data_IF_450653372573
#
_entry.id   IF_450653372573
#
_cell.length_a   1.000
_cell.length_b   1.000
_cell.length_c   1.000
_cell.angle_alpha   90.00
_cell.angle_beta   90.00
_cell.angle_gamma   90.00
#
_symmetry.space_group_name_H-M   'P 1'
#
loop_
_entity.id
_entity.type
_entity.pdbx_description
1 polymer ?
2 non-polymer ?
3 non-polymer ?
4 non-polymer ?
5 water ?
#
# COMPACT_ATOMS: atom_id res chain seq x y z
N UNK A 4 9.84 -23.53 -18.58
CA UNK A 4 10.20 -22.26 -17.83
C UNK A 4 9.37 -22.16 -16.53
N UNK A 5 10.00 -22.26 -15.33
CA UNK A 5 9.24 -22.37 -14.08
C UNK A 5 8.57 -21.04 -13.73
N UNK A 6 7.48 -21.13 -12.97
CA UNK A 6 6.76 -19.94 -12.46
C UNK A 6 7.49 -19.42 -11.23
N UNK A 7 7.56 -18.10 -11.07
CA UNK A 7 8.34 -17.57 -9.98
C UNK A 7 7.62 -17.71 -8.65
N UNK A 8 8.40 -17.78 -7.57
CA UNK A 8 7.92 -17.84 -6.17
C UNK A 8 8.00 -16.46 -5.54
N UNK A 9 8.81 -15.57 -6.13
CA UNK A 9 9.02 -14.18 -5.67
C UNK A 9 9.30 -13.29 -6.87
N UNK A 10 8.87 -12.04 -6.79
CA UNK A 10 9.16 -11.00 -7.79
C UNK A 10 9.69 -9.78 -7.07
N UNK A 11 10.33 -8.93 -7.82
CA UNK A 11 10.66 -7.61 -7.24
C UNK A 11 9.80 -6.53 -7.89
N UNK A 12 9.41 -5.60 -7.03
CA UNK A 12 8.50 -4.49 -7.41
C UNK A 12 9.19 -3.18 -7.07
N UNK A 13 9.28 -2.30 -8.03
CA UNK A 13 9.73 -0.91 -7.86
C UNK A 13 8.48 -0.03 -7.68
N UNK A 14 8.51 0.78 -6.65
CA UNK A 14 7.50 1.84 -6.39
C UNK A 14 8.19 3.18 -6.47
N UNK A 15 7.72 4.10 -7.29
CA UNK A 15 8.24 5.46 -7.32
C UNK A 15 7.13 6.44 -7.01
N UNK A 16 7.41 7.48 -6.26
CA UNK A 16 6.49 8.60 -6.09
C UNK A 16 7.25 9.90 -6.31
N UNK A 17 6.69 10.74 -7.13
CA UNK A 17 7.31 12.04 -7.43
C UNK A 17 6.28 13.12 -7.68
N UNK A 18 6.29 14.15 -6.85
CA UNK A 18 5.51 15.35 -7.13
C UNK A 18 6.40 16.21 -8.03
N UNK A 19 6.02 16.33 -9.28
CA UNK A 19 6.85 16.95 -10.33
C UNK A 19 6.74 18.48 -10.29
N UNK A 20 5.89 19.06 -9.47
CA UNK A 20 5.81 20.52 -9.36
C UNK A 20 5.42 21.18 -10.65
N UNK A 21 4.62 20.50 -11.47
CA UNK A 21 4.07 21.05 -12.74
C UNK A 21 5.22 21.49 -13.66
N UNK A 22 6.38 20.82 -13.59
CA UNK A 22 7.51 21.10 -14.49
C UNK A 22 7.84 19.83 -15.22
N UNK A 23 8.32 19.93 -16.49
CA UNK A 23 8.82 18.74 -17.15
C UNK A 23 10.07 18.20 -16.45
N UNK A 24 10.26 16.90 -16.58
CA UNK A 24 11.43 16.26 -15.96
C UNK A 24 12.68 16.66 -16.70
N UNK A 25 13.84 16.45 -16.06
CA UNK A 25 15.10 16.60 -16.78
C UNK A 25 15.31 15.43 -17.74
N UNK A 26 16.37 15.49 -18.55
CA UNK A 26 16.59 14.49 -19.61
C UNK A 26 16.92 13.12 -19.02
N UNK A 27 17.57 13.06 -17.86
CA UNK A 27 17.99 11.79 -17.28
C UNK A 27 17.28 11.62 -15.92
N UNK A 28 16.52 10.53 -15.81
CA UNK A 28 15.86 10.20 -14.52
C UNK A 28 16.20 8.77 -14.10
N UNK A 29 17.23 8.17 -14.70
CA UNK A 29 17.57 6.79 -14.40
C UNK A 29 17.91 6.53 -12.92
N UNK A 30 18.45 7.52 -12.20
CA UNK A 30 18.82 7.36 -10.78
C UNK A 30 17.60 6.93 -9.96
N UNK A 31 16.42 7.40 -10.34
CA UNK A 31 15.16 7.04 -9.65
C UNK A 31 14.93 5.54 -9.70
N UNK A 32 14.99 4.96 -10.90
CA UNK A 32 14.66 3.55 -11.15
C UNK A 32 15.79 2.65 -10.67
N UNK A 33 16.98 3.20 -10.48
CA UNK A 33 18.11 2.45 -9.92
C UNK A 33 18.16 2.53 -8.40
N UNK A 34 17.30 3.27 -7.75
CA UNK A 34 17.31 3.40 -6.28
C UNK A 34 18.65 3.95 -5.82
N UNK A 35 19.10 5.04 -6.46
CA UNK A 35 20.38 5.73 -6.12
C UNK A 35 20.08 7.10 -5.51
N UNK A 36 20.86 7.48 -4.50
CA UNK A 36 20.78 8.80 -3.91
C UNK A 36 21.00 8.68 -2.45
N UNK A 37 20.03 9.12 -1.66
CA UNK A 37 20.10 9.10 -0.19
C UNK A 37 19.19 7.98 0.34
N UNK A 38 19.46 7.52 1.55
CA UNK A 38 18.61 6.58 2.25
C UNK A 38 19.11 5.18 2.09
N UNK A 39 18.19 4.23 2.00
CA UNK A 39 18.49 2.80 1.84
C UNK A 39 18.51 2.52 0.33
N UNK A 40 19.71 2.48 -0.25
CA UNK A 40 19.91 2.48 -1.70
C UNK A 40 20.24 1.06 -2.18
N UNK A 41 20.07 0.90 -3.46
CA UNK A 41 20.28 -0.42 -4.09
C UNK A 41 21.76 -0.60 -4.44
N UNK A 42 22.21 -1.82 -4.27
CA UNK A 42 23.62 -2.14 -4.58
C UNK A 42 23.89 -1.98 -6.10
N UNK A 43 25.04 -1.40 -6.43
CA UNK A 43 25.50 -1.18 -7.84
C UNK A 43 25.50 -2.51 -8.61
N UNK A 44 25.77 -3.61 -7.95
CA UNK A 44 25.86 -4.92 -8.61
C UNK A 44 24.51 -5.36 -9.20
N UNK A 45 23.41 -4.70 -8.79
CA UNK A 45 22.06 -5.03 -9.27
C UNK A 45 21.64 -4.12 -10.41
N UNK A 46 22.42 -3.15 -10.81
CA UNK A 46 21.92 -2.10 -11.73
C UNK A 46 21.34 -2.66 -13.02
N UNK A 47 21.87 -3.75 -13.54
CA UNK A 47 21.37 -4.25 -14.84
C UNK A 47 20.23 -5.24 -14.70
N UNK A 48 19.87 -5.58 -13.45
CA UNK A 48 18.82 -6.58 -13.12
C UNK A 48 17.46 -5.88 -13.11
N UNK A 49 16.58 -6.13 -14.09
CA UNK A 49 15.30 -5.43 -14.11
C UNK A 49 14.47 -5.91 -12.94
N UNK A 50 13.71 -4.98 -12.36
CA UNK A 50 12.58 -5.38 -11.52
C UNK A 50 11.53 -6.04 -12.41
N UNK A 51 10.68 -6.82 -11.78
CA UNK A 51 9.57 -7.49 -12.49
C UNK A 51 8.47 -6.51 -12.88
N UNK A 52 8.15 -5.62 -11.93
CA UNK A 52 7.05 -4.63 -12.08
C UNK A 52 7.60 -3.28 -11.62
N UNK A 53 7.37 -2.21 -12.36
CA UNK A 53 7.63 -0.82 -12.00
C UNK A 53 6.30 -0.08 -11.88
N UNK A 54 6.07 0.53 -10.74
CA UNK A 54 4.83 1.31 -10.49
C UNK A 54 5.26 2.71 -10.21
N UNK A 55 4.78 3.65 -11.03
CA UNK A 55 5.29 5.05 -11.04
C UNK A 55 4.13 6.00 -10.73
N UNK A 56 4.11 6.57 -9.52
CA UNK A 56 3.11 7.54 -9.09
C UNK A 56 3.64 8.93 -9.24
N UNK A 57 2.95 9.78 -9.95
CA UNK A 57 3.29 11.21 -10.02
C UNK A 57 2.15 12.05 -9.49
N UNK A 58 2.51 13.22 -9.04
CA UNK A 58 1.57 14.29 -8.64
C UNK A 58 2.04 15.60 -9.29
N UNK A 59 1.12 16.49 -9.54
CA UNK A 59 1.45 17.76 -10.24
C UNK A 59 2.19 17.41 -11.53
N UNK A 60 1.73 16.39 -12.22
CA UNK A 60 2.37 15.88 -13.46
C UNK A 60 1.85 16.71 -14.63
N UNK A 61 2.73 17.47 -15.31
CA UNK A 61 2.29 18.35 -16.43
C UNK A 61 2.28 17.63 -17.78
N UNK A 62 2.71 16.40 -17.88
CA UNK A 62 2.88 15.69 -19.15
C UNK A 62 1.60 15.00 -19.55
N UNK A 63 1.45 14.75 -20.85
CA UNK A 63 0.43 13.83 -21.32
C UNK A 63 0.83 12.40 -20.93
N UNK A 64 -0.12 11.49 -20.91
CA UNK A 64 0.18 10.07 -20.69
C UNK A 64 1.22 9.62 -21.72
N UNK A 65 1.04 9.97 -22.99
CA UNK A 65 1.94 9.51 -24.05
C UNK A 65 3.33 10.03 -23.74
N UNK A 66 3.48 11.29 -23.41
CA UNK A 66 4.80 11.91 -23.15
C UNK A 66 5.49 11.19 -21.99
N UNK A 67 4.76 10.90 -20.93
CA UNK A 67 5.41 10.33 -19.74
C UNK A 67 5.73 8.87 -19.99
N UNK A 68 4.85 8.12 -20.65
CA UNK A 68 5.12 6.72 -20.99
C UNK A 68 6.38 6.60 -21.84
N UNK A 69 6.52 7.48 -22.84
CA UNK A 69 7.72 7.58 -23.70
C UNK A 69 8.96 7.62 -22.79
N UNK A 70 8.98 8.61 -21.90
CA UNK A 70 10.16 8.89 -21.02
C UNK A 70 10.41 7.67 -20.15
N UNK A 71 9.37 7.09 -19.58
CA UNK A 71 9.56 5.97 -18.65
C UNK A 71 10.12 4.76 -19.39
N UNK A 72 9.50 4.40 -20.51
CA UNK A 72 9.95 3.21 -21.27
C UNK A 72 11.41 3.40 -21.74
N UNK A 73 11.75 4.60 -22.22
CA UNK A 73 13.13 4.93 -22.65
C UNK A 73 14.08 4.71 -21.47
N UNK A 74 13.76 5.30 -20.31
CA UNK A 74 14.62 5.22 -19.11
C UNK A 74 14.88 3.75 -18.75
N UNK A 75 13.83 2.94 -18.72
CA UNK A 75 14.00 1.53 -18.34
C UNK A 75 14.78 0.79 -19.43
N UNK A 76 14.52 1.09 -20.70
CA UNK A 76 15.25 0.46 -21.84
C UNK A 76 16.75 0.76 -21.69
N UNK A 77 17.10 2.01 -21.38
CA UNK A 77 18.51 2.40 -21.21
C UNK A 77 19.12 1.62 -20.06
N UNK A 78 18.42 1.49 -18.93
CA UNK A 78 18.97 0.78 -17.75
C UNK A 78 19.15 -0.70 -18.02
N UNK A 79 18.15 -1.32 -18.62
CA UNK A 79 18.03 -2.79 -18.56
C UNK A 79 18.18 -3.45 -19.93
N UNK A 80 18.04 -2.70 -21.01
CA UNK A 80 17.93 -3.22 -22.40
C UNK A 80 16.70 -4.10 -22.55
N UNK A 81 15.68 -3.89 -21.72
CA UNK A 81 14.37 -4.58 -21.83
C UNK A 81 13.34 -3.54 -22.22
N UNK A 82 12.45 -3.91 -23.12
CA UNK A 82 11.31 -3.09 -23.54
C UNK A 82 10.12 -3.51 -22.70
N UNK A 83 9.78 -2.66 -21.73
CA UNK A 83 8.72 -2.98 -20.78
C UNK A 83 7.38 -2.80 -21.45
N UNK A 84 6.43 -3.60 -21.02
CA UNK A 84 5.03 -3.53 -21.48
C UNK A 84 4.18 -2.72 -20.50
N UNK A 85 3.25 -1.95 -21.02
CA UNK A 85 2.35 -1.14 -20.21
C UNK A 85 1.23 -2.02 -19.69
N UNK A 86 1.11 -2.19 -18.39
CA UNK A 86 0.02 -2.93 -17.74
C UNK A 86 -1.19 -2.02 -17.62
N UNK A 87 -1.00 -0.79 -17.13
CA UNK A 87 -2.09 0.13 -16.88
C UNK A 87 -1.54 1.52 -16.75
N UNK A 88 -2.34 2.52 -17.10
CA UNK A 88 -2.02 3.93 -16.82
C UNK A 88 -3.34 4.56 -16.47
N UNK A 89 -3.37 5.37 -15.44
CA UNK A 89 -4.64 6.05 -15.08
C UNK A 89 -4.30 7.41 -14.49
N UNK A 90 -5.00 8.45 -14.90
CA UNK A 90 -4.74 9.82 -14.48
C UNK A 90 -6.01 10.48 -13.98
N UNK A 91 -5.95 11.12 -12.84
CA UNK A 91 -7.02 12.00 -12.32
C UNK A 91 -6.38 13.37 -12.20
N UNK A 92 -6.86 14.33 -12.94
CA UNK A 92 -6.26 15.68 -12.95
C UNK A 92 -4.77 15.56 -13.25
N UNK A 93 -3.93 15.88 -12.29
CA UNK A 93 -2.47 15.82 -12.47
C UNK A 93 -1.86 14.73 -11.58
N UNK A 94 -2.66 13.79 -11.14
CA UNK A 94 -2.23 12.63 -10.33
C UNK A 94 -2.26 11.41 -11.21
N UNK A 95 -1.19 10.67 -11.32
CA UNK A 95 -1.07 9.63 -12.33
C UNK A 95 -0.38 8.39 -11.78
N UNK A 96 -0.81 7.25 -12.25
CA UNK A 96 -0.14 5.96 -11.96
C UNK A 96 0.15 5.26 -13.27
N UNK A 97 1.36 4.74 -13.41
CA UNK A 97 1.78 3.91 -14.55
C UNK A 97 2.30 2.62 -14.01
N UNK A 98 1.87 1.48 -14.55
CA UNK A 98 2.40 0.16 -14.17
C UNK A 98 3.01 -0.46 -15.43
N UNK A 99 4.28 -0.80 -15.34
CA UNK A 99 5.06 -1.43 -16.42
C UNK A 99 5.57 -2.77 -15.93
N UNK A 100 5.62 -3.76 -16.80
CA UNK A 100 6.11 -5.10 -16.43
C UNK A 100 6.98 -5.67 -17.51
N UNK A 101 7.86 -6.58 -17.09
CA UNK A 101 8.69 -7.38 -18.03
C UNK A 101 7.77 -8.01 -19.07
N UNK A 102 8.12 -7.99 -20.36
CA UNK A 102 7.25 -8.57 -21.37
C UNK A 102 7.02 -10.08 -21.15
N UNK A 103 7.90 -10.75 -20.41
CA UNK A 103 7.80 -12.21 -20.09
C UNK A 103 6.66 -12.48 -19.08
N UNK A 104 6.00 -11.44 -18.56
CA UNK A 104 4.86 -11.57 -17.61
C UNK A 104 3.52 -11.40 -18.31
N UNK A 105 3.51 -11.44 -19.65
CA UNK A 105 2.29 -11.17 -20.48
C UNK A 105 1.17 -12.13 -20.08
N UNK A 106 1.46 -13.42 -19.94
CA UNK A 106 0.45 -14.44 -19.58
C UNK A 106 0.49 -14.67 -18.07
N UNK A 107 1.09 -13.76 -17.29
CA UNK A 107 0.97 -13.96 -15.81
C UNK A 107 0.08 -12.89 -15.20
N UNK A 108 -0.14 -11.83 -15.94
CA UNK A 108 -0.89 -10.67 -15.40
C UNK A 108 -2.28 -10.67 -16.00
N UNK A 109 -3.28 -10.53 -15.16
CA UNK A 109 -4.67 -10.50 -15.65
C UNK A 109 -5.53 -9.68 -14.70
N UNK A 110 -6.81 -9.55 -14.99
CA UNK A 110 -7.77 -8.90 -14.07
C UNK A 110 -7.23 -7.52 -13.74
N UNK A 111 -6.91 -6.73 -14.72
CA UNK A 111 -6.36 -5.36 -14.51
C UNK A 111 -7.52 -4.44 -14.24
N UNK A 112 -7.47 -3.73 -13.11
CA UNK A 112 -8.49 -2.70 -12.75
C UNK A 112 -7.82 -1.36 -12.51
N UNK A 113 -8.52 -0.27 -12.79
CA UNK A 113 -8.07 1.08 -12.46
C UNK A 113 -9.22 1.82 -11.83
N UNK A 114 -8.94 2.80 -10.99
CA UNK A 114 -10.02 3.63 -10.45
C UNK A 114 -9.41 4.90 -9.88
N UNK A 115 -10.22 5.86 -9.52
CA UNK A 115 -9.75 7.09 -8.88
C UNK A 115 -10.79 7.49 -7.84
N UNK A 116 -10.36 8.29 -6.90
CA UNK A 116 -11.23 8.93 -5.90
C UNK A 116 -10.85 10.38 -5.86
N UNK A 117 -11.82 11.28 -5.93
CA UNK A 117 -11.69 12.71 -5.72
C UNK A 117 -12.01 13.02 -4.29
N UNK A 118 -11.09 13.63 -3.56
CA UNK A 118 -11.37 13.96 -2.13
C UNK A 118 -12.03 15.34 -1.98
N UNK A 119 -12.48 15.63 -0.77
CA UNK A 119 -12.97 17.00 -0.52
C UNK A 119 -14.40 17.23 -0.99
N UNK A 120 -14.89 18.47 -0.84
CA UNK A 120 -16.27 18.90 -1.21
C UNK A 120 -16.16 20.38 -1.56
N UNK A 121 -16.90 20.85 -2.56
CA UNK A 121 -16.97 22.27 -2.96
C UNK A 121 -15.54 22.82 -3.13
N UNK A 122 -15.11 23.80 -2.30
CA UNK A 122 -13.79 24.49 -2.29
C UNK A 122 -12.62 23.52 -2.43
N UNK A 123 -12.72 22.36 -1.76
CA UNK A 123 -11.61 21.39 -1.59
C UNK A 123 -11.78 20.22 -2.56
N UNK A 124 -12.74 20.25 -3.47
CA UNK A 124 -12.82 19.22 -4.53
C UNK A 124 -12.29 19.85 -5.81
N UNK A 125 -11.27 19.25 -6.43
CA UNK A 125 -10.86 19.69 -7.78
C UNK A 125 -9.40 19.43 -8.07
N UNK A 126 -8.58 19.15 -7.04
CA UNK A 126 -7.23 18.70 -7.44
C UNK A 126 -6.59 17.55 -6.64
N UNK A 127 -7.11 17.26 -5.44
CA UNK A 127 -6.56 16.19 -4.56
C UNK A 127 -7.37 14.91 -4.73
N UNK A 128 -6.73 13.77 -4.45
CA UNK A 128 -7.39 12.48 -4.52
C UNK A 128 -6.40 11.41 -4.78
N UNK A 129 -6.84 10.34 -5.38
CA UNK A 129 -5.97 9.18 -5.57
C UNK A 129 -6.31 8.46 -6.84
N UNK A 130 -5.34 7.80 -7.43
CA UNK A 130 -5.54 6.83 -8.53
C UNK A 130 -5.04 5.50 -8.06
N UNK A 131 -5.53 4.43 -8.63
CA UNK A 131 -5.02 3.11 -8.29
C UNK A 131 -5.14 2.12 -9.40
N UNK A 132 -4.38 1.05 -9.26
CA UNK A 132 -4.34 -0.06 -10.21
C UNK A 132 -4.34 -1.31 -9.36
N UNK A 133 -5.04 -2.36 -9.79
CA UNK A 133 -4.87 -3.74 -9.29
C UNK A 133 -4.79 -4.72 -10.42
N UNK A 134 -4.21 -5.86 -10.11
CA UNK A 134 -4.21 -6.99 -11.05
C UNK A 134 -3.81 -8.22 -10.29
N UNK A 135 -3.99 -9.35 -10.95
CA UNK A 135 -3.49 -10.64 -10.47
C UNK A 135 -2.17 -10.88 -11.16
N UNK A 136 -1.20 -11.39 -10.43
CA UNK A 136 0.07 -11.93 -10.96
C UNK A 136 0.04 -13.41 -10.59
N UNK A 137 -0.22 -14.26 -11.56
CA UNK A 137 -0.53 -15.70 -11.26
C UNK A 137 -1.58 -15.75 -10.14
N UNK A 138 -1.30 -16.41 -9.02
CA UNK A 138 -2.29 -16.60 -7.95
C UNK A 138 -2.29 -15.48 -6.93
N UNK A 139 -1.54 -14.42 -7.18
CA UNK A 139 -1.34 -13.36 -6.18
C UNK A 139 -2.02 -12.07 -6.65
N UNK A 140 -2.78 -11.45 -5.77
CA UNK A 140 -3.44 -10.16 -6.12
C UNK A 140 -2.57 -8.99 -5.60
N UNK A 141 -2.45 -7.98 -6.42
CA UNK A 141 -1.55 -6.84 -6.14
C UNK A 141 -2.38 -5.56 -6.31
N UNK A 142 -2.27 -4.64 -5.37
CA UNK A 142 -2.95 -3.34 -5.47
C UNK A 142 -1.97 -2.22 -5.24
N UNK A 143 -2.22 -1.11 -5.93
CA UNK A 143 -1.32 0.04 -5.91
C UNK A 143 -2.11 1.31 -5.87
N UNK A 144 -1.84 2.18 -4.92
CA UNK A 144 -2.55 3.46 -4.73
C UNK A 144 -1.55 4.59 -4.73
N UNK A 145 -1.76 5.57 -5.59
CA UNK A 145 -1.01 6.83 -5.61
C UNK A 145 -1.97 7.91 -5.13
N UNK A 146 -1.75 8.51 -3.99
CA UNK A 146 -2.61 9.59 -3.49
C UNK A 146 -1.84 10.87 -3.35
N UNK A 147 -2.47 12.01 -3.62
CA UNK A 147 -2.03 13.37 -3.38
C UNK A 147 -2.99 13.93 -2.34
N UNK A 148 -2.60 13.95 -1.08
CA UNK A 148 -3.48 14.37 0.00
C UNK A 148 -3.38 15.89 0.22
N UNK A 149 -4.27 16.38 1.05
CA UNK A 149 -4.39 17.83 1.35
C UNK A 149 -3.06 18.35 1.84
N UNK A 150 -2.69 19.56 1.40
CA UNK A 150 -1.44 20.21 1.80
C UNK A 150 -1.63 21.07 3.06
N UNK A 151 -0.51 21.43 3.66
CA UNK A 151 -0.48 22.44 4.73
C UNK A 151 -0.21 21.80 6.06
N UNK A 152 0.72 22.37 6.82
CA UNK A 152 1.10 21.80 8.11
C UNK A 152 -0.05 21.64 9.08
N UNK A 153 -1.07 22.50 9.00
CA UNK A 153 -2.14 22.55 10.01
C UNK A 153 -3.26 21.54 9.67
N UNK A 154 -3.15 20.83 8.54
CA UNK A 154 -4.28 20.03 8.00
C UNK A 154 -4.08 18.52 8.10
N UNK A 155 -3.41 18.07 9.14
CA UNK A 155 -3.21 16.61 9.29
C UNK A 155 -4.54 15.85 9.39
N UNK A 156 -5.54 16.43 10.05
CA UNK A 156 -6.83 15.73 10.23
C UNK A 156 -7.53 15.64 8.87
N UNK A 157 -7.36 16.64 8.01
CA UNK A 157 -7.90 16.57 6.62
C UNK A 157 -7.23 15.43 5.87
N UNK A 158 -5.91 15.32 5.98
CA UNK A 158 -5.19 14.22 5.31
C UNK A 158 -5.75 12.89 5.78
N UNK A 159 -5.97 12.78 7.09
CA UNK A 159 -6.49 11.49 7.62
C UNK A 159 -7.87 11.17 7.04
N UNK A 160 -8.68 12.20 6.89
CA UNK A 160 -10.02 12.04 6.28
C UNK A 160 -9.89 11.69 4.80
N UNK A 161 -8.92 12.29 4.13
CA UNK A 161 -8.70 11.96 2.69
C UNK A 161 -8.34 10.47 2.59
N UNK A 162 -7.47 10.00 3.48
CA UNK A 162 -7.07 8.58 3.51
C UNK A 162 -8.30 7.72 3.66
N UNK A 163 -9.17 8.04 4.62
CA UNK A 163 -10.33 7.15 4.87
C UNK A 163 -11.24 7.18 3.64
N UNK A 164 -11.46 8.35 3.03
CA UNK A 164 -12.32 8.37 1.82
C UNK A 164 -11.74 7.55 0.69
N UNK A 165 -10.43 7.64 0.49
CA UNK A 165 -9.78 6.88 -0.59
C UNK A 165 -9.94 5.37 -0.31
N UNK A 166 -9.65 5.00 0.94
CA UNK A 166 -9.76 3.62 1.47
C UNK A 166 -11.15 3.07 1.16
N UNK A 167 -12.18 3.87 1.46
CA UNK A 167 -13.60 3.44 1.34
C UNK A 167 -14.04 3.35 -0.11
N UNK A 168 -13.63 4.29 -0.93
CA UNK A 168 -14.33 4.49 -2.23
C UNK A 168 -13.53 4.02 -3.43
N UNK A 169 -12.24 3.70 -3.29
CA UNK A 169 -11.48 3.22 -4.44
C UNK A 169 -11.89 1.79 -4.73
N UNK A 170 -12.37 1.57 -5.92
CA UNK A 170 -12.98 0.30 -6.34
C UNK A 170 -12.01 -0.49 -7.17
N UNK A 171 -11.18 -1.28 -6.50
CA UNK A 171 -10.17 -2.12 -7.18
C UNK A 171 -10.38 -3.54 -6.75
N UNK A 172 -9.76 -4.46 -7.46
CA UNK A 172 -9.74 -5.85 -7.04
C UNK A 172 -11.07 -6.53 -7.29
N UNK A 173 -11.27 -7.65 -6.60
CA UNK A 173 -12.39 -8.58 -6.91
C UNK A 173 -13.69 -8.03 -6.32
N UNK A 174 -14.60 -7.56 -7.14
CA UNK A 174 -15.89 -6.96 -6.69
C UNK A 174 -16.72 -7.97 -5.89
N UNK A 175 -16.51 -9.32 -6.05
CA UNK A 175 -17.22 -10.32 -5.21
C UNK A 175 -16.82 -10.19 -3.74
N UNK A 176 -15.69 -9.53 -3.46
CA UNK A 176 -15.25 -9.31 -2.05
C UNK A 176 -16.02 -8.14 -1.45
N UNK A 177 -17.34 -8.21 -1.51
CA UNK A 177 -18.19 -7.02 -1.33
C UNK A 177 -18.04 -6.41 0.05
N UNK A 178 -17.84 -7.13 1.19
CA UNK A 178 -17.65 -6.50 2.48
C UNK A 178 -16.30 -5.83 2.68
N UNK A 179 -15.38 -6.03 1.75
CA UNK A 179 -13.96 -5.68 1.98
C UNK A 179 -13.60 -4.45 1.18
N UNK A 180 -12.85 -3.57 1.80
CA UNK A 180 -12.25 -2.42 1.10
C UNK A 180 -10.87 -2.80 0.58
N UNK A 181 -10.19 -1.85 -0.04
CA UNK A 181 -8.86 -2.18 -0.66
C UNK A 181 -7.87 -2.65 0.38
N UNK A 182 -8.06 -2.33 1.65
CA UNK A 182 -7.09 -2.76 2.70
C UNK A 182 -7.20 -4.25 3.00
N UNK A 183 -8.14 -4.98 2.40
CA UNK A 183 -8.25 -6.45 2.54
C UNK A 183 -8.32 -7.16 1.20
N UNK A 184 -8.35 -6.48 0.06
CA UNK A 184 -8.59 -7.22 -1.20
C UNK A 184 -7.32 -7.78 -1.80
N UNK A 185 -6.12 -7.43 -1.31
CA UNK A 185 -4.89 -7.80 -2.05
C UNK A 185 -3.91 -8.54 -1.16
N UNK A 186 -3.24 -9.51 -1.75
CA UNK A 186 -2.12 -10.19 -1.07
C UNK A 186 -1.11 -9.12 -0.64
N UNK A 187 -0.83 -8.19 -1.55
CA UNK A 187 0.10 -7.09 -1.28
C UNK A 187 -0.56 -5.78 -1.77
N UNK A 188 -0.62 -4.80 -0.89
CA UNK A 188 -1.15 -3.47 -1.23
C UNK A 188 -0.05 -2.46 -0.96
N UNK A 189 0.28 -1.66 -1.94
CA UNK A 189 1.28 -0.58 -1.81
C UNK A 189 0.53 0.73 -1.92
N UNK A 190 0.75 1.63 -0.99
CA UNK A 190 0.08 2.96 -0.95
C UNK A 190 1.20 4.00 -0.85
N UNK A 191 1.24 4.93 -1.77
CA UNK A 191 2.34 5.87 -1.88
C UNK A 191 1.79 7.18 -2.38
N UNK A 192 2.63 8.19 -2.43
CA UNK A 192 2.21 9.45 -3.00
C UNK A 192 2.80 10.61 -2.26
N UNK A 193 2.33 11.80 -2.64
CA UNK A 193 2.55 13.03 -1.85
C UNK A 193 1.46 13.06 -0.77
N UNK A 194 1.75 12.36 0.29
CA UNK A 194 0.83 12.25 1.43
C UNK A 194 0.80 13.55 2.22
N UNK A 195 1.81 14.41 2.06
CA UNK A 195 1.75 15.81 2.53
C UNK A 195 1.78 15.96 4.05
N UNK A 196 2.14 14.92 4.78
CA UNK A 196 2.36 15.08 6.23
C UNK A 196 3.69 15.79 6.49
N UNK A 197 3.71 16.64 7.50
CA UNK A 197 4.80 17.57 7.73
C UNK A 197 5.51 17.26 9.05
N UNK A 198 6.67 17.89 9.18
CA UNK A 198 7.44 17.85 10.44
C UNK A 198 6.85 18.98 11.28
N UNK A 199 6.17 18.62 12.37
CA UNK A 199 5.40 19.60 13.19
C UNK A 199 6.31 20.16 14.27
N UNK A 200 7.13 21.15 13.90
CA UNK A 200 8.00 21.89 14.82
C UNK A 200 7.64 23.35 14.59
N UNK A 201 7.98 24.25 15.55
CA UNK A 201 7.65 25.64 15.34
C UNK A 201 8.39 26.24 14.16
N UNK A 202 7.75 27.20 13.48
CA UNK A 202 8.25 27.76 12.20
C UNK A 202 9.58 28.52 12.42
N UNK A 203 9.81 29.03 13.64
CA UNK A 203 11.06 29.74 14.01
C UNK A 203 12.20 28.75 14.33
N UNK A 204 11.93 27.44 14.30
CA UNK A 204 12.99 26.42 14.30
C UNK A 204 13.46 26.05 12.87
N UNK A 205 13.02 26.75 11.82
CA UNK A 205 13.36 26.40 10.43
C UNK A 205 14.86 26.25 10.25
N UNK A 206 15.65 27.22 10.68
CA UNK A 206 17.10 27.13 10.43
C UNK A 206 17.72 26.00 11.25
N UNK A 207 17.21 25.76 12.44
CA UNK A 207 17.66 24.63 13.27
C UNK A 207 17.37 23.33 12.55
N UNK A 208 16.18 23.21 11.96
CA UNK A 208 15.85 21.98 11.18
C UNK A 208 16.83 21.78 10.00
N UNK A 209 17.09 22.85 9.26
CA UNK A 209 18.03 22.81 8.14
C UNK A 209 19.40 22.33 8.58
N UNK A 210 19.88 22.83 9.72
CA UNK A 210 21.23 22.43 10.19
C UNK A 210 21.21 20.95 10.62
N UNK A 211 20.10 20.46 11.21
CA UNK A 211 20.00 19.02 11.51
C UNK A 211 20.05 18.17 10.24
N UNK A 212 19.39 18.65 9.19
CA UNK A 212 19.42 17.93 7.89
C UNK A 212 20.84 17.91 7.32
N UNK A 213 21.55 19.01 7.40
CA UNK A 213 22.94 19.05 6.94
C UNK A 213 23.85 18.10 7.71
N UNK A 214 23.55 17.85 8.97
CA UNK A 214 24.29 16.92 9.83
C UNK A 214 23.83 15.48 9.61
N UNK A 215 22.82 15.27 8.73
CA UNK A 215 22.16 13.97 8.60
C UNK A 215 21.69 13.41 9.94
N UNK A 216 21.16 14.27 10.79
CA UNK A 216 20.62 13.88 12.10
C UNK A 216 19.13 14.05 12.01
N UNK A 217 18.44 13.00 11.64
CA UNK A 217 17.00 13.06 11.33
C UNK A 217 16.17 12.68 12.55
N UNK A 218 16.71 12.15 13.64
CA UNK A 218 15.88 11.55 14.71
C UNK A 218 14.93 12.56 15.36
N UNK A 219 15.39 13.75 15.70
CA UNK A 219 14.55 14.77 16.36
C UNK A 219 13.53 15.33 15.35
N UNK A 220 13.78 15.17 14.03
CA UNK A 220 12.78 15.58 13.03
C UNK A 220 11.74 14.48 12.88
N UNK A 221 12.18 13.23 12.72
CA UNK A 221 11.22 12.11 12.52
C UNK A 221 10.30 11.98 13.72
N UNK A 222 10.77 12.26 14.94
CA UNK A 222 9.93 12.19 16.16
C UNK A 222 8.77 13.18 16.08
N UNK A 223 8.81 14.18 15.16
CA UNK A 223 7.69 15.14 14.96
C UNK A 223 7.02 14.96 13.58
N UNK A 224 7.38 13.93 12.85
CA UNK A 224 6.73 13.68 11.55
C UNK A 224 5.28 13.32 11.80
N UNK A 225 4.37 14.02 11.12
CA UNK A 225 2.95 13.81 11.43
C UNK A 225 2.49 12.43 11.00
N UNK A 226 3.02 11.89 9.93
CA UNK A 226 2.56 10.55 9.51
C UNK A 226 2.98 9.50 10.55
N UNK A 227 4.22 9.52 11.01
CA UNK A 227 4.64 8.59 12.05
C UNK A 227 3.80 8.80 13.33
N UNK A 228 3.55 10.02 13.77
CA UNK A 228 2.81 10.23 15.03
C UNK A 228 1.37 9.86 14.84
N UNK A 229 0.74 10.21 13.73
CA UNK A 229 -0.66 9.81 13.52
C UNK A 229 -0.79 8.29 13.41
N UNK A 230 0.17 7.64 12.77
CA UNK A 230 0.18 6.16 12.69
C UNK A 230 0.28 5.59 14.11
N UNK A 231 1.18 6.13 14.94
CA UNK A 231 1.41 5.55 16.29
C UNK A 231 0.15 5.72 17.14
N UNK A 232 -0.66 6.76 16.89
CA UNK A 232 -1.92 7.01 17.60
C UNK A 232 -3.10 6.35 16.90
N UNK A 233 -2.82 5.51 15.88
CA UNK A 233 -3.85 4.73 15.16
C UNK A 233 -4.89 5.64 14.53
N UNK A 234 -4.47 6.79 14.01
CA UNK A 234 -5.41 7.73 13.37
C UNK A 234 -5.44 7.53 11.87
N UNK A 235 -4.47 6.84 11.28
CA UNK A 235 -4.35 6.68 9.83
C UNK A 235 -3.46 5.48 9.53
N UNK A 236 -3.61 4.85 8.41
CA UNK A 236 -2.73 3.79 7.91
C UNK A 236 -2.63 2.67 8.95
N UNK A 237 -3.71 2.34 9.61
CA UNK A 237 -3.66 1.23 10.59
C UNK A 237 -3.27 -0.02 9.84
N UNK A 238 -2.33 -0.75 10.39
CA UNK A 238 -1.88 -2.07 9.90
C UNK A 238 -1.06 -1.99 8.62
N UNK A 239 -0.58 -0.80 8.26
CA UNK A 239 0.43 -0.62 7.20
C UNK A 239 1.81 -0.53 7.77
N UNK A 240 2.80 -0.86 6.95
CA UNK A 240 4.24 -0.81 7.27
C UNK A 240 4.89 0.34 6.47
N UNK A 241 5.99 0.88 7.01
CA UNK A 241 6.84 1.79 6.28
C UNK A 241 8.26 1.48 6.71
N UNK A 242 9.17 1.45 5.74
CA UNK A 242 10.62 1.26 6.01
C UNK A 242 11.13 2.50 6.76
N UNK A 243 12.12 2.30 7.65
CA UNK A 243 12.72 3.42 8.34
C UNK A 243 13.23 4.43 7.31
N UNK A 244 13.01 5.71 7.60
CA UNK A 244 13.46 6.84 6.76
C UNK A 244 14.89 7.23 7.12
N UNK A 245 15.78 7.15 6.16
CA UNK A 245 17.20 7.48 6.38
C UNK A 245 17.69 8.47 5.34
N UNK A 246 16.77 9.17 4.68
CA UNK A 246 17.05 10.20 3.66
C UNK A 246 16.52 11.54 4.17
N UNK A 247 17.06 12.62 3.64
CA UNK A 247 16.63 13.97 4.01
C UNK A 247 15.19 14.19 3.58
N UNK A 248 14.52 15.12 4.27
CA UNK A 248 13.20 15.57 3.80
C UNK A 248 13.22 15.89 2.30
N UNK A 249 12.14 15.50 1.62
CA UNK A 249 12.07 15.56 0.17
C UNK A 249 11.35 16.81 -0.35
N UNK A 250 10.95 17.66 0.59
CA UNK A 250 10.19 18.89 0.31
C UNK A 250 10.62 19.90 1.38
N UNK A 251 10.62 21.23 1.11
CA UNK A 251 10.40 21.90 -0.14
C UNK A 251 11.73 22.52 -0.60
N UNK A 252 12.19 22.13 -1.76
CA UNK A 252 13.51 22.54 -2.31
C UNK A 252 13.31 23.73 -3.25
N UNK A 253 14.31 24.61 -3.29
CA UNK A 253 14.49 25.51 -4.46
C UNK A 253 14.75 24.63 -5.67
N UNK A 254 14.10 24.93 -6.78
CA UNK A 254 14.35 24.17 -8.02
C UNK A 254 15.78 24.37 -8.56
N UNK A 255 16.28 23.38 -9.25
CA UNK A 255 17.54 23.38 -10.05
C UNK A 255 18.78 23.19 -9.18
N UNK A 256 18.60 23.09 -7.88
CA UNK A 256 19.67 22.65 -6.94
C UNK A 256 19.04 21.69 -5.94
N UNK A 257 19.80 21.01 -5.09
CA UNK A 257 19.23 20.46 -3.83
C UNK A 257 19.93 21.09 -2.65
N UNK A 258 20.57 22.23 -2.86
CA UNK A 258 21.39 22.86 -1.79
C UNK A 258 20.52 23.67 -0.82
N UNK A 259 19.28 24.00 -1.18
CA UNK A 259 18.44 24.94 -0.42
C UNK A 259 17.02 24.42 -0.26
N UNK A 260 16.59 24.44 0.98
CA UNK A 260 15.18 24.30 1.35
C UNK A 260 14.52 25.68 1.31
N UNK A 261 13.41 25.80 0.60
CA UNK A 261 12.62 27.04 0.46
C UNK A 261 11.42 26.92 1.39
N UNK A 262 11.52 27.38 2.60
CA UNK A 262 10.48 27.16 3.62
C UNK A 262 9.66 28.41 3.98
N UNK A 263 10.15 29.60 3.63
CA UNK A 263 9.56 30.89 4.11
C UNK A 263 8.18 31.11 3.47
N UNK A 264 7.30 31.83 4.15
CA UNK A 264 5.96 32.13 3.64
C UNK A 264 6.12 33.16 2.50
N UNK A 265 5.37 32.92 1.43
CA UNK A 265 5.40 33.74 0.19
C UNK A 265 3.97 33.86 -0.33
N UNK A 266 3.64 34.90 -1.13
CA UNK A 266 2.28 34.94 -1.69
C UNK A 266 1.96 33.64 -2.42
N UNK A 267 2.93 33.08 -3.15
CA UNK A 267 2.81 31.83 -3.93
C UNK A 267 2.46 30.65 -3.01
N UNK A 268 2.80 30.69 -1.71
CA UNK A 268 2.42 29.57 -0.80
C UNK A 268 1.15 29.87 -0.03
N UNK A 269 0.40 30.94 -0.36
CA UNK A 269 -0.71 31.35 0.48
C UNK A 269 -0.23 31.88 1.81
N UNK A 270 0.96 32.45 1.87
CA UNK A 270 1.58 32.93 3.12
C UNK A 270 1.67 31.81 4.14
N UNK A 271 1.99 30.60 3.67
CA UNK A 271 2.22 29.40 4.52
C UNK A 271 3.70 29.08 4.55
N UNK A 272 4.20 28.68 5.72
CA UNK A 272 5.54 28.10 5.85
C UNK A 272 5.47 26.66 5.36
N UNK A 273 6.54 26.24 4.72
CA UNK A 273 6.75 24.83 4.31
C UNK A 273 8.07 24.37 4.93
N UNK A 274 8.04 24.10 6.22
CA UNK A 274 9.24 23.56 6.87
C UNK A 274 9.59 22.26 6.18
N UNK A 275 10.87 21.91 6.08
CA UNK A 275 11.30 20.66 5.46
C UNK A 275 10.55 19.47 6.03
N UNK A 276 10.04 18.64 5.12
CA UNK A 276 9.13 17.56 5.48
C UNK A 276 9.32 16.36 4.57
N UNK A 277 8.92 15.21 5.12
CA UNK A 277 8.86 13.96 4.36
C UNK A 277 7.43 13.80 3.80
N UNK A 278 7.15 14.63 2.78
CA UNK A 278 5.81 14.55 2.14
C UNK A 278 5.59 13.27 1.38
N UNK A 279 6.64 12.69 0.86
CA UNK A 279 6.61 11.75 -0.27
C UNK A 279 6.95 10.36 0.25
N UNK A 280 6.02 9.43 0.26
CA UNK A 280 6.15 8.25 1.12
C UNK A 280 5.68 7.00 0.39
N UNK A 281 6.13 5.85 0.84
CA UNK A 281 5.68 4.52 0.38
C UNK A 281 5.39 3.67 1.58
N UNK A 282 4.19 3.17 1.66
CA UNK A 282 3.76 2.23 2.72
C UNK A 282 3.17 0.99 2.07
N UNK A 283 3.06 -0.08 2.84
CA UNK A 283 2.49 -1.32 2.32
C UNK A 283 1.76 -2.10 3.38
N UNK A 284 0.90 -2.99 2.92
CA UNK A 284 0.18 -3.91 3.79
C UNK A 284 0.08 -5.20 3.02
N UNK A 285 0.58 -6.31 3.54
CA UNK A 285 0.47 -7.62 2.92
C UNK A 285 -0.29 -8.53 3.88
N UNK A 286 -0.93 -9.55 3.34
CA UNK A 286 -1.61 -10.54 4.18
C UNK A 286 -0.61 -11.19 5.13
N UNK A 287 -1.11 -11.68 6.26
CA UNK A 287 -0.25 -12.27 7.26
C UNK A 287 0.59 -13.42 6.69
N UNK A 288 1.86 -13.43 7.09
CA UNK A 288 2.83 -14.52 6.82
C UNK A 288 3.07 -14.66 5.33
N UNK A 289 2.85 -13.61 4.54
CA UNK A 289 3.36 -13.60 3.16
C UNK A 289 4.68 -12.87 3.13
N UNK A 290 5.64 -13.40 2.40
CA UNK A 290 6.96 -12.78 2.26
C UNK A 290 6.83 -11.41 1.60
N UNK A 291 7.35 -10.38 2.27
CA UNK A 291 7.52 -9.06 1.63
C UNK A 291 8.66 -8.41 2.37
N UNK A 292 9.66 -7.97 1.65
CA UNK A 292 10.88 -7.36 2.24
C UNK A 292 11.20 -6.11 1.44
N UNK A 293 11.26 -4.98 2.16
CA UNK A 293 11.72 -3.76 1.51
C UNK A 293 13.23 -3.80 1.30
N UNK A 294 13.66 -3.64 0.05
CA UNK A 294 15.08 -3.72 -0.37
C UNK A 294 15.69 -2.32 -0.48
N UNK A 295 14.88 -1.27 -0.68
CA UNK A 295 15.40 0.10 -0.84
C UNK A 295 14.29 1.07 -0.48
N UNK A 296 14.65 2.19 0.10
CA UNK A 296 13.71 3.27 0.41
C UNK A 296 14.54 4.52 0.51
N UNK A 297 14.41 5.43 -0.43
CA UNK A 297 15.27 6.59 -0.46
C UNK A 297 14.85 7.63 -1.43
N UNK A 298 15.63 8.66 -1.64
CA UNK A 298 15.30 9.77 -2.52
C UNK A 298 16.45 9.97 -3.48
N UNK A 299 16.17 10.49 -4.65
CA UNK A 299 17.25 10.85 -5.58
C UNK A 299 17.81 12.20 -5.17
N UNK A 300 19.04 12.42 -5.60
CA UNK A 300 19.83 13.66 -5.36
C UNK A 300 20.04 14.47 -6.64
N UNK A 301 19.80 13.90 -7.81
CA UNK A 301 20.21 14.51 -9.09
C UNK A 301 19.05 14.89 -9.99
N UNK A 302 17.80 14.84 -9.48
CA UNK A 302 16.59 15.21 -10.26
C UNK A 302 16.04 16.43 -9.54
N UNK A 303 16.15 17.61 -10.16
CA UNK A 303 16.02 18.91 -9.46
C UNK A 303 14.98 19.83 -10.11
N UNK A 304 14.17 19.32 -11.05
CA UNK A 304 13.19 20.18 -11.78
C UNK A 304 12.02 20.56 -10.88
N UNK A 305 11.75 19.79 -9.83
CA UNK A 305 10.64 20.01 -8.92
C UNK A 305 11.09 20.57 -7.58
N UNK A 306 10.16 21.08 -6.81
CA UNK A 306 10.40 21.41 -5.40
C UNK A 306 10.32 20.16 -4.51
N UNK A 307 9.99 19.01 -5.07
CA UNK A 307 10.13 17.73 -4.37
C UNK A 307 11.21 16.92 -5.04
N UNK A 308 11.93 16.11 -4.27
CA UNK A 308 12.74 15.02 -4.84
C UNK A 308 11.93 13.74 -5.00
N UNK A 309 12.18 12.98 -6.07
CA UNK A 309 11.58 11.67 -6.22
C UNK A 309 11.95 10.76 -5.07
N UNK A 310 11.06 9.86 -4.74
CA UNK A 310 11.25 8.81 -3.74
C UNK A 310 11.12 7.47 -4.43
N UNK A 311 11.95 6.51 -4.08
CA UNK A 311 11.91 5.13 -4.54
C UNK A 311 11.76 4.17 -3.39
N UNK A 312 11.09 3.08 -3.63
CA UNK A 312 11.09 1.93 -2.72
C UNK A 312 11.07 0.69 -3.58
N UNK A 313 11.79 -0.35 -3.17
CA UNK A 313 11.72 -1.65 -3.88
C UNK A 313 11.44 -2.74 -2.88
N UNK A 314 10.76 -3.77 -3.37
CA UNK A 314 10.32 -4.89 -2.55
C UNK A 314 10.55 -6.21 -3.25
N UNK A 315 10.90 -7.22 -2.46
CA UNK A 315 10.84 -8.64 -2.86
C UNK A 315 9.54 -9.20 -2.27
N UNK A 316 8.60 -9.63 -3.12
CA UNK A 316 7.25 -10.03 -2.73
C UNK A 316 7.01 -11.47 -3.14
N UNK A 317 6.50 -12.24 -2.20
CA UNK A 317 6.06 -13.62 -2.45
C UNK A 317 4.89 -13.65 -3.39
N UNK A 318 4.91 -14.61 -4.33
CA UNK A 318 3.82 -14.85 -5.31
C UNK A 318 3.60 -16.35 -5.36
N UNK A 319 2.41 -16.70 -5.74
CA UNK A 319 2.04 -18.13 -5.86
C UNK A 319 1.61 -18.40 -7.29
N UNK A 320 1.62 -19.68 -7.66
CA UNK A 320 1.28 -20.16 -9.03
C UNK A 320 -0.23 -20.18 -9.19
N UNK A 321 -0.70 -20.23 -10.44
CA UNK A 321 -2.12 -20.43 -10.79
C UNK A 321 -2.37 -21.95 -10.78
N UNK A 322 -2.63 -22.52 -9.59
CA UNK A 322 -2.77 -23.97 -9.30
C UNK A 322 -3.98 -24.63 -9.98
N UNK A 323 -3.70 -25.73 -10.68
CA UNK A 323 -4.71 -26.70 -11.22
C UNK A 323 -4.48 -28.07 -10.56
N UNK A 324 -5.54 -28.71 -10.07
CA UNK A 324 -5.53 -30.15 -9.72
C UNK A 324 -6.51 -30.93 -10.61
N UNK A 325 -6.51 -32.25 -10.40
CA UNK A 325 -7.44 -33.24 -10.98
C UNK A 325 -8.86 -32.76 -10.65
N UNK A 326 -9.06 -32.26 -9.42
CA UNK A 326 -10.36 -31.78 -8.86
C UNK A 326 -10.49 -30.29 -9.15
N UNK A 327 -10.22 -29.40 -8.18
CA UNK A 327 -10.37 -27.94 -8.37
C UNK A 327 -9.31 -27.38 -9.32
N UNK A 328 -9.56 -26.26 -10.04
CA UNK A 328 -10.85 -25.55 -10.06
C UNK A 328 -12.06 -26.20 -10.77
N UNK A 329 -13.27 -25.95 -10.24
CA UNK A 329 -14.56 -26.40 -10.79
C UNK A 329 -15.16 -27.57 -10.05
N UNK A 330 -14.53 -27.96 -8.96
CA UNK A 330 -15.11 -28.87 -7.95
C UNK A 330 -14.30 -28.67 -6.65
N UNK A 331 -14.74 -29.33 -5.58
CA UNK A 331 -14.01 -29.40 -4.27
C UNK A 331 -12.98 -30.53 -4.33
N UNK A 332 -12.13 -30.61 -3.30
CA UNK A 332 -11.16 -31.70 -3.06
C UNK A 332 -11.52 -32.29 -1.69
N UNK A 333 -12.48 -33.21 -1.65
CA UNK A 333 -13.01 -33.83 -0.40
C UNK A 333 -11.88 -33.98 0.63
N UNK A 334 -10.64 -34.15 0.16
CA UNK A 334 -9.49 -34.47 1.04
C UNK A 334 -9.07 -33.25 1.87
N UNK A 335 -9.59 -32.05 1.56
CA UNK A 335 -9.29 -30.81 2.31
C UNK A 335 -10.47 -30.29 3.13
N UNK A 336 -10.19 -29.68 4.30
CA UNK A 336 -11.21 -28.98 5.09
C UNK A 336 -10.55 -27.99 6.06
N UNK A 337 -11.33 -26.97 6.39
CA UNK A 337 -10.91 -25.93 7.37
C UNK A 337 -12.01 -25.87 8.42
N UNK A 338 -11.64 -26.14 9.67
CA UNK A 338 -12.56 -26.13 10.82
C UNK A 338 -12.15 -25.04 11.80
N UNK A 339 -13.14 -24.47 12.49
CA UNK A 339 -12.97 -23.39 13.49
C UNK A 339 -13.57 -23.83 14.83
N UNK A 340 -12.82 -23.68 15.91
CA UNK A 340 -13.23 -24.13 17.26
C UNK A 340 -13.10 -22.91 18.19
N UNK A 341 -13.89 -22.84 19.29
CA UNK A 341 -13.79 -21.85 20.38
C UNK A 341 -13.60 -20.44 19.76
N UNK A 342 -14.36 -20.11 18.73
CA UNK A 342 -14.26 -18.79 18.01
C UNK A 342 -15.23 -17.77 18.60
N UNK A 343 -14.70 -16.56 18.77
CA UNK A 343 -15.56 -15.43 19.13
C UNK A 343 -15.00 -14.14 18.54
N UNK A 344 -15.94 -13.25 18.28
CA UNK A 344 -15.66 -11.87 17.85
C UNK A 344 -15.89 -10.96 19.06
N UNK A 345 -15.06 -9.95 19.21
CA UNK A 345 -15.21 -8.89 20.23
C UNK A 345 -15.41 -7.62 19.42
N UNK A 346 -16.50 -6.92 19.65
CA UNK A 346 -16.83 -5.74 18.82
C UNK A 346 -16.95 -4.51 19.71
N UNK A 347 -16.49 -3.37 19.23
CA UNK A 347 -16.59 -2.08 19.94
C UNK A 347 -17.99 -1.46 19.81
N UNK A 348 -18.88 -2.03 19.04
CA UNK A 348 -20.23 -1.46 18.80
C UNK A 348 -21.08 -1.36 20.07
N UNK A 349 -21.93 -0.31 20.09
CA UNK A 349 -22.95 -0.11 21.14
C UNK A 349 -24.25 -0.81 20.72
N UNK A 350 -24.33 -1.31 19.48
CA UNK A 350 -25.55 -1.91 18.90
C UNK A 350 -25.76 -3.30 19.50
N UNK A 351 -26.96 -3.88 19.28
CA UNK A 351 -27.37 -5.18 19.88
C UNK A 351 -28.10 -6.09 18.87
N UNK A 352 -27.93 -5.89 17.55
CA UNK A 352 -28.34 -6.85 16.48
C UNK A 352 -27.66 -8.21 16.73
N UNK A 353 -28.21 -9.28 16.17
CA UNK A 353 -27.48 -10.54 16.02
C UNK A 353 -26.44 -10.31 14.90
N UNK A 354 -25.38 -11.10 14.93
CA UNK A 354 -24.30 -11.04 13.91
C UNK A 354 -24.09 -12.43 13.32
N UNK A 355 -23.65 -12.45 12.06
CA UNK A 355 -23.17 -13.68 11.41
C UNK A 355 -21.85 -13.40 10.70
N UNK A 356 -21.15 -14.46 10.31
CA UNK A 356 -19.83 -14.31 9.65
C UNK A 356 -19.99 -14.64 8.17
N UNK A 357 -19.13 -14.04 7.35
CA UNK A 357 -18.88 -14.52 5.98
C UNK A 357 -17.40 -14.83 5.88
N UNK A 358 -17.10 -15.96 5.27
CA UNK A 358 -15.73 -16.39 4.96
C UNK A 358 -15.55 -16.24 3.46
N UNK A 359 -14.56 -15.48 3.02
CA UNK A 359 -14.27 -15.29 1.60
C UNK A 359 -12.84 -15.73 1.35
N UNK A 360 -12.64 -16.49 0.31
CA UNK A 360 -11.28 -16.87 -0.09
C UNK A 360 -11.31 -17.41 -1.51
N UNK A 361 -10.24 -17.14 -2.25
CA UNK A 361 -9.95 -17.74 -3.58
C UNK A 361 -9.94 -19.28 -3.47
N UNK A 362 -9.62 -19.83 -2.29
CA UNK A 362 -9.57 -21.31 -2.12
C UNK A 362 -10.97 -21.92 -1.98
N UNK A 363 -12.04 -21.12 -1.94
CA UNK A 363 -13.45 -21.58 -1.87
C UNK A 363 -14.13 -21.31 -3.21
N UNK A 364 -15.12 -22.13 -3.57
CA UNK A 364 -15.90 -21.94 -4.81
C UNK A 364 -16.69 -20.63 -4.70
N UNK A 365 -17.24 -20.36 -3.51
CA UNK A 365 -17.95 -19.10 -3.22
C UNK A 365 -17.92 -18.86 -1.72
N UNK A 366 -18.24 -17.64 -1.34
CA UNK A 366 -18.14 -17.29 0.10
C UNK A 366 -19.13 -18.15 0.90
N UNK A 367 -18.88 -18.24 2.18
CA UNK A 367 -19.69 -19.09 3.10
C UNK A 367 -20.23 -18.21 4.21
N UNK A 368 -21.53 -18.31 4.47
CA UNK A 368 -22.24 -17.50 5.49
C UNK A 368 -22.61 -18.39 6.68
N UNK A 369 -22.11 -18.03 7.87
CA UNK A 369 -22.32 -18.78 9.13
C UNK A 369 -23.73 -18.53 9.63
N UNK A 370 -24.09 -19.33 10.62
CA UNK A 370 -25.27 -19.07 11.46
C UNK A 370 -24.98 -17.86 12.32
N UNK A 371 -26.01 -17.29 12.92
CA UNK A 371 -25.85 -16.21 13.92
C UNK A 371 -25.07 -16.70 15.13
N UNK A 372 -24.23 -15.84 15.65
CA UNK A 372 -23.53 -16.03 16.92
C UNK A 372 -24.45 -15.72 18.10
N UNK A 373 -23.95 -16.04 19.29
CA UNK A 373 -24.65 -15.78 20.57
C UNK A 373 -23.98 -14.60 21.25
N UNK A 374 -24.71 -13.50 21.36
CA UNK A 374 -24.20 -12.26 22.02
C UNK A 374 -24.14 -12.47 23.52
N UNK A 375 -23.01 -12.15 24.12
CA UNK A 375 -22.85 -11.99 25.59
C UNK A 375 -22.32 -10.58 25.83
N UNK A 376 -22.53 -10.07 27.03
CA UNK A 376 -21.92 -8.83 27.58
C UNK A 376 -20.52 -9.21 28.11
N UNK A 377 -19.47 -8.66 27.50
CA UNK A 377 -18.08 -8.68 28.00
C UNK A 377 -17.91 -7.85 29.27
N UNK A 378 -16.96 -8.23 30.13
CA UNK A 378 -16.79 -7.74 31.52
C UNK A 378 -16.42 -6.25 31.56
N UNK A 379 -15.83 -5.71 30.48
CA UNK A 379 -15.39 -4.28 30.41
C UNK A 379 -16.29 -3.49 29.44
N UNK A 380 -17.55 -3.92 29.24
CA UNK A 380 -18.57 -3.16 28.48
C UNK A 380 -18.76 -3.63 27.03
N UNK A 381 -17.79 -4.33 26.44
CA UNK A 381 -17.72 -4.66 24.98
C UNK A 381 -18.83 -5.64 24.59
N UNK A 382 -19.03 -5.86 23.29
CA UNK A 382 -19.90 -6.97 22.85
C UNK A 382 -19.04 -8.17 22.43
N UNK A 383 -19.32 -9.33 23.01
CA UNK A 383 -18.68 -10.61 22.63
C UNK A 383 -19.71 -11.42 21.86
N UNK A 384 -19.37 -11.83 20.65
CA UNK A 384 -20.26 -12.66 19.82
C UNK A 384 -19.63 -14.05 19.76
N UNK A 385 -20.26 -15.03 20.41
CA UNK A 385 -19.71 -16.41 20.49
C UNK A 385 -20.28 -17.25 19.36
N UNK A 386 -19.36 -17.90 18.68
CA UNK A 386 -19.63 -18.88 17.62
C UNK A 386 -19.37 -20.29 18.19
N UNK A 387 -18.56 -20.43 19.26
CA UNK A 387 -18.03 -21.70 19.79
C UNK A 387 -17.58 -22.65 18.68
N UNK A 388 -18.36 -23.72 18.48
CA UNK A 388 -18.07 -24.89 17.60
C UNK A 388 -19.09 -24.86 16.47
N UNK A 389 -19.85 -23.77 16.35
CA UNK A 389 -21.02 -23.68 15.44
C UNK A 389 -20.61 -23.30 14.00
N UNK A 390 -19.38 -22.85 13.76
CA UNK A 390 -19.01 -22.32 12.40
C UNK A 390 -18.98 -23.44 11.38
N UNK A 391 -19.38 -23.19 10.11
CA UNK A 391 -19.34 -24.20 9.05
C UNK A 391 -17.91 -24.72 8.84
N UNK A 392 -17.85 -25.94 8.31
CA UNK A 392 -16.60 -26.56 7.82
C UNK A 392 -16.37 -26.06 6.40
N UNK A 393 -15.23 -25.42 6.10
CA UNK A 393 -14.99 -24.87 4.74
C UNK A 393 -14.32 -25.94 3.89
N UNK A 394 -14.72 -25.98 2.63
CA UNK A 394 -14.31 -27.03 1.67
C UNK A 394 -13.50 -26.39 0.56
N UNK A 395 -12.16 -26.41 0.68
CA UNK A 395 -11.32 -25.81 -0.34
C UNK A 395 -11.38 -26.61 -1.64
N UNK A 396 -11.12 -25.91 -2.73
CA UNK A 396 -11.23 -26.43 -4.12
C UNK A 396 -10.04 -27.34 -4.39
N UNK A 397 -8.97 -27.14 -3.65
CA UNK A 397 -7.69 -27.89 -3.81
C UNK A 397 -7.19 -28.24 -2.41
N UNK A 398 -6.77 -29.48 -2.20
CA UNK A 398 -6.36 -29.96 -0.84
C UNK A 398 -4.86 -30.05 -0.72
N UNK A 399 -4.11 -29.90 -1.83
CA UNK A 399 -2.64 -30.02 -1.83
C UNK A 399 -2.11 -29.02 -0.82
N UNK A 400 -1.28 -29.43 0.14
CA UNK A 400 -0.78 -28.50 1.16
C UNK A 400 0.09 -27.42 0.54
N UNK A 401 0.80 -27.68 -0.57
CA UNK A 401 1.64 -26.66 -1.24
C UNK A 401 0.79 -25.51 -1.77
N UNK A 402 -0.49 -25.78 -1.98
CA UNK A 402 -1.45 -24.70 -2.34
C UNK A 402 -2.07 -24.17 -1.06
N UNK A 403 -2.67 -25.04 -0.27
CA UNK A 403 -3.64 -24.60 0.77
C UNK A 403 -2.92 -23.81 1.85
N UNK A 404 -1.70 -24.16 2.21
CA UNK A 404 -1.00 -23.48 3.33
C UNK A 404 -0.63 -22.06 2.90
N UNK A 405 -0.69 -21.77 1.61
CA UNK A 405 -0.37 -20.41 1.11
C UNK A 405 -1.61 -19.53 1.02
N UNK A 406 -2.77 -20.02 1.40
CA UNK A 406 -4.02 -19.26 1.21
C UNK A 406 -4.38 -18.48 2.48
N UNK A 407 -5.42 -17.65 2.32
CA UNK A 407 -5.93 -16.80 3.40
C UNK A 407 -7.43 -16.79 3.37
N UNK A 408 -8.04 -16.67 4.54
CA UNK A 408 -9.49 -16.51 4.70
C UNK A 408 -9.78 -15.11 5.18
N UNK A 409 -10.52 -14.36 4.38
CA UNK A 409 -11.08 -13.07 4.81
C UNK A 409 -12.36 -13.35 5.60
N UNK A 410 -12.54 -12.61 6.67
CA UNK A 410 -13.74 -12.73 7.56
C UNK A 410 -14.37 -11.36 7.67
N UNK A 411 -15.68 -11.34 7.46
CA UNK A 411 -16.55 -10.19 7.76
C UNK A 411 -17.57 -10.61 8.80
N UNK A 412 -17.76 -9.77 9.79
CA UNK A 412 -18.88 -9.99 10.74
C UNK A 412 -19.95 -8.98 10.36
N UNK A 413 -21.15 -9.48 10.06
CA UNK A 413 -22.26 -8.66 9.50
C UNK A 413 -23.46 -8.70 10.44
N UNK A 414 -24.15 -7.57 10.52
CA UNK A 414 -25.45 -7.45 11.20
C UNK A 414 -26.51 -8.27 10.46
N UNK A 415 -27.24 -9.11 11.18
CA UNK A 415 -28.43 -9.81 10.62
C UNK A 415 -29.50 -8.79 10.21
N UNK A 416 -29.60 -7.67 10.89
CA UNK A 416 -30.68 -6.68 10.66
C UNK A 416 -30.41 -5.90 9.37
N UNK A 417 -29.15 -5.52 9.11
CA UNK A 417 -28.83 -4.59 7.99
C UNK A 417 -27.97 -5.28 6.92
N UNK A 418 -27.37 -6.42 7.22
CA UNK A 418 -26.40 -7.13 6.35
C UNK A 418 -25.19 -6.22 6.07
N UNK A 419 -24.93 -5.25 7.05
CA UNK A 419 -23.74 -4.38 6.91
C UNK A 419 -22.59 -4.99 7.72
N UNK A 420 -21.39 -4.95 7.05
CA UNK A 420 -20.19 -5.39 7.81
C UNK A 420 -19.90 -4.44 8.95
N UNK A 421 -19.65 -4.99 10.12
CA UNK A 421 -19.15 -4.26 11.27
C UNK A 421 -17.65 -4.45 11.45
N UNK A 422 -17.03 -5.39 10.74
CA UNK A 422 -15.60 -5.64 10.91
C UNK A 422 -15.13 -6.65 9.88
N UNK A 423 -13.91 -6.42 9.41
CA UNK A 423 -13.23 -7.26 8.42
C UNK A 423 -11.83 -7.58 8.92
N UNK A 424 -11.39 -8.81 8.64
CA UNK A 424 -10.03 -9.23 8.98
C UNK A 424 -9.62 -10.39 8.12
N UNK A 425 -8.43 -10.94 8.39
CA UNK A 425 -7.80 -11.91 7.49
C UNK A 425 -7.03 -12.92 8.34
N UNK A 426 -7.22 -14.20 8.08
CA UNK A 426 -6.51 -15.32 8.76
C UNK A 426 -5.64 -16.04 7.73
N UNK A 427 -4.37 -16.21 8.01
CA UNK A 427 -3.45 -17.03 7.19
C UNK A 427 -3.66 -18.52 7.45
N UNK A 428 -3.59 -19.32 6.39
CA UNK A 428 -3.56 -20.80 6.53
C UNK A 428 -2.12 -21.32 6.60
N UNK A 429 -1.12 -20.46 6.74
CA UNK A 429 0.31 -20.83 6.85
C UNK A 429 0.57 -21.34 8.27
N UNK A 430 0.00 -22.50 8.61
CA UNK A 430 -0.03 -23.00 10.00
C UNK A 430 1.24 -23.79 10.33
N UNK A 431 1.53 -23.88 11.62
CA UNK A 431 2.68 -24.64 12.15
C UNK A 431 2.44 -26.16 12.03
N UNK A 432 1.22 -26.58 11.85
CA UNK A 432 0.81 -28.01 11.85
C UNK A 432 -0.49 -28.13 11.11
N UNK A 433 -0.76 -29.29 10.53
CA UNK A 433 -2.09 -29.64 10.04
C UNK A 433 -2.74 -30.69 10.98
N UNK A 434 -4.04 -30.86 10.87
CA UNK A 434 -4.80 -31.87 11.66
C UNK A 434 -4.61 -31.57 13.14
N UNK A 435 -4.38 -30.31 13.53
CA UNK A 435 -3.95 -29.89 14.88
C UNK A 435 -4.70 -28.60 15.24
N UNK A 436 -5.29 -28.51 16.43
CA UNK A 436 -5.98 -27.26 16.86
C UNK A 436 -4.94 -26.21 17.15
N UNK A 437 -5.02 -25.04 16.50
CA UNK A 437 -4.04 -23.97 16.66
C UNK A 437 -4.77 -22.65 16.81
N UNK A 438 -4.22 -21.76 17.64
CA UNK A 438 -4.82 -20.44 17.81
C UNK A 438 -4.78 -19.65 16.48
N UNK A 439 -5.86 -18.91 16.27
CA UNK A 439 -5.95 -17.90 15.18
C UNK A 439 -6.44 -16.59 15.77
N UNK A 440 -6.15 -15.51 15.07
CA UNK A 440 -6.44 -14.14 15.53
C UNK A 440 -6.39 -13.24 14.31
N UNK A 441 -7.32 -12.30 14.27
CA UNK A 441 -7.14 -11.08 13.43
C UNK A 441 -7.79 -9.92 14.16
N UNK A 442 -7.24 -8.73 14.04
CA UNK A 442 -8.02 -7.55 14.34
C UNK A 442 -9.14 -7.41 13.29
N UNK A 443 -10.18 -6.70 13.68
CA UNK A 443 -11.29 -6.37 12.76
C UNK A 443 -11.29 -4.88 12.56
N UNK A 444 -11.48 -4.45 11.31
CA UNK A 444 -11.58 -3.02 10.97
C UNK A 444 -12.82 -2.81 10.14
N UNK A 445 -13.27 -1.57 10.10
CA UNK A 445 -14.34 -1.16 9.17
C UNK A 445 -14.05 0.26 8.78
N UNK A 446 -14.12 0.53 7.48
CA UNK A 446 -13.65 1.82 6.92
C UNK A 446 -12.20 2.07 7.40
N UNK A 447 -11.42 1.02 7.60
CA UNK A 447 -9.98 1.08 7.93
C UNK A 447 -9.72 1.43 9.38
N UNK A 448 -10.75 1.59 10.24
CA UNK A 448 -10.60 1.85 11.68
C UNK A 448 -10.91 0.60 12.49
N UNK A 449 -10.25 0.46 13.64
CA UNK A 449 -10.43 -0.72 14.48
C UNK A 449 -11.83 -0.81 15.04
N UNK A 450 -12.48 -1.93 14.87
CA UNK A 450 -13.84 -2.16 15.39
C UNK A 450 -13.95 -3.38 16.33
N UNK A 451 -12.85 -4.11 16.45
CA UNK A 451 -12.94 -5.35 17.25
C UNK A 451 -11.83 -6.31 16.90
N UNK A 452 -12.06 -7.56 17.29
CA UNK A 452 -11.12 -8.68 17.07
C UNK A 452 -11.87 -9.96 16.87
N UNK A 453 -11.21 -10.90 16.21
CA UNK A 453 -11.75 -12.26 16.00
C UNK A 453 -10.65 -13.23 16.41
N UNK A 454 -11.01 -14.17 17.29
CA UNK A 454 -10.00 -15.15 17.75
C UNK A 454 -10.69 -16.48 18.01
N UNK A 455 -9.88 -17.53 17.94
CA UNK A 455 -10.41 -18.88 18.09
C UNK A 455 -9.30 -19.86 17.85
N UNK A 456 -9.71 -21.02 17.38
CA UNK A 456 -8.77 -22.03 16.91
C UNK A 456 -9.22 -22.50 15.54
N UNK A 457 -8.22 -23.01 14.83
CA UNK A 457 -8.37 -23.58 13.49
C UNK A 457 -7.81 -25.01 13.53
N UNK A 458 -8.43 -25.82 12.55
CA UNK A 458 -7.96 -27.21 12.29
C UNK A 458 -8.01 -27.36 10.77
N UNK A 459 -6.77 -27.47 10.17
CA UNK A 459 -6.64 -27.56 8.72
C UNK A 459 -6.25 -28.97 8.32
N UNK A 460 -7.08 -29.57 7.46
CA UNK A 460 -6.85 -30.90 6.81
C UNK A 460 -6.37 -30.65 5.38
N UNK A 461 -5.19 -31.16 5.03
CA UNK A 461 -4.69 -31.11 3.64
C UNK A 461 -4.65 -32.56 3.15
N UNK A 462 -4.30 -32.78 1.90
CA UNK A 462 -4.06 -34.15 1.36
C UNK A 462 -2.83 -34.82 2.00
N UNK A 463 -1.96 -34.12 2.73
CA UNK A 463 -0.76 -34.81 3.32
C UNK A 463 -0.97 -35.11 4.82
X LIG B 1 5.88 1.85 14.30
X LIG B 1 4.34 4.09 13.81
X LIG B 1 4.54 0.05 16.26
X LIG B 1 3.85 0.45 14.93
X LIG B 1 3.03 -0.18 12.95
X LIG B 1 3.14 -1.21 11.81
X LIG B 1 3.67 -2.86 13.42
X LIG B 1 3.57 -1.79 14.50
X LIG B 1 4.50 1.77 14.46
X LIG B 1 6.50 3.03 13.90
X LIG B 1 5.72 4.13 13.65
X LIG B 1 3.73 2.90 14.22
X LIG B 1 2.38 2.88 14.34
X LIG B 1 3.88 -0.48 14.04
X LIG B 1 3.02 -2.56 12.20
X LIG C 1 1.64 -7.59 -21.40
X LIG C 1 2.30 -7.60 -18.72
X LIG C 1 -0.90 -6.00 -21.90
X LIG C 1 -0.83 -7.11 -20.84
X LIG C 1 -2.04 -8.86 -20.10
X LIG C 1 -2.99 -9.99 -20.55
X LIG C 1 -1.98 -10.06 -22.64
X LIG C 1 -1.00 -8.95 -22.23
X LIG C 1 0.65 -7.38 -20.46
X LIG C 1 2.95 -7.83 -21.01
X LIG C 1 3.30 -7.84 -19.66
X LIG C 1 1.00 -7.37 -19.11
X LIG C 1 0.02 -7.16 -18.20
X LIG C 1 -1.52 -8.12 -21.19
X LIG C 1 -2.42 -10.82 -21.53
X LIG D 1 -1.56 -15.44 -2.57
X LIG D 1 -0.38 -15.51 -3.41
X LIG D 1 -0.95 -15.69 -0.95
X LIG D 1 -2.48 -16.97 -2.66
X LIG E 1 -7.97 -14.19 -1.01
X LIG E 1 -8.25 -15.68 -1.02
X LIG E 1 -9.38 -13.39 -1.76
X LIG E 1 -8.36 -13.75 0.63
X LIG F 1 -5.66 -7.83 9.60
X LIG F 1 -6.25 -7.76 8.21
X LIG F 1 -4.37 -6.65 9.70
X LIG F 1 -4.73 -9.33 9.69
#
# INVERSE_FOLDING_TARGET
SMEQPEPDMITIFIGTWNMGNAPPPKKITSWFLSKGQGKTRDDSADYIPHDIYVIGTQEDPLSEKEWLEILKHSLQEITSVTFKTVAIHTLWNIRIVVLAKPEHENRISHICTDNVKTGIANTLGNKGAVGVSFMFNGTSLGFVNSHLTSGSEKKLRRNQNYMNILRFLALGDKKLSPFNITHRFTHLFWFGDLNYRVDLPTWEAETIIQKIKQQQYADLLSHDQLLTERREQKVFLHFEEEEITFAPTYRFERLTRDKYAYTKQKATGMKYNLPSWCDRVLWKSYPLVHVVCQSYGSTSDIMTSDHSPVFATFEAGVTSQFVSKNGPGTVDSQGQIEFLRCYATLKTKSQTKFYLEFHSSCLESFVKSQEGENEEGSEGELVVKFGETLPKLKPIISDPEYLLDQHILISIKSSDSDESYGEGCIALRLEATETQLPIYTPLTHHGELTGHFQGEIKLQTSQ
WMG C10 C13 C01 C02 C04 C05 C07 C08 C09 C11 C12 C14 F15 N03 N06
WMD C10 C13 C01 C02 C04 C05 C07 C08 C09 C11 C12 C14 F15 N03 N06
DMS S O C1 C2
DMS S O C1 C2
DMS S O C1 C2
#
